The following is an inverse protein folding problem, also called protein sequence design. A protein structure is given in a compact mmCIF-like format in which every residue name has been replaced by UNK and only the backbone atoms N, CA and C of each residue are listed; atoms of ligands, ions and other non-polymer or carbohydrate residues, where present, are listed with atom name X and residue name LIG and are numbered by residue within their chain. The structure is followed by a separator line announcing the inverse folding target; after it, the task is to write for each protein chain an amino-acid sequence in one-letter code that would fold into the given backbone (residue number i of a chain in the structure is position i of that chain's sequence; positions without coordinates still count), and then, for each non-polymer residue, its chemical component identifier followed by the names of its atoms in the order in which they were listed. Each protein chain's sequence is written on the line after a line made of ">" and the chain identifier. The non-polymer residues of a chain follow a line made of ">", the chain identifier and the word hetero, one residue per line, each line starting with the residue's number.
data_IF_433645603507
#
_entry.id   IF_433645603507
#
_cell.length_a   1.000
_cell.length_b   1.000
_cell.length_c   1.000
_cell.angle_alpha   90.00
_cell.angle_beta   90.00
_cell.angle_gamma   90.00
#
_symmetry.space_group_name_H-M   'P 1'
#
loop_
_entity.id
_entity.type
_entity.pdbx_description
1 polymer ?
#
# COMPACT_ATOMS: atom_id res chain seq x y z
N UNK A 1 51.14 -5.10 13.23
CA UNK A 1 50.15 -4.99 12.55
C UNK A 1 50.39 -5.41 11.46
N UNK A 2 48.90 -5.98 11.16
CA UNK A 2 48.52 -7.14 9.55
C UNK A 2 48.68 -6.14 8.67
N UNK A 3 49.69 -6.32 7.66
CA UNK A 3 49.82 -5.80 6.51
C UNK A 3 48.50 -6.12 5.56
N UNK A 4 47.43 -4.70 5.48
CA UNK A 4 46.33 -5.22 4.51
C UNK A 4 46.78 -5.48 3.60
N UNK A 5 46.50 -6.40 2.45
CA UNK A 5 47.37 -6.95 1.41
C UNK A 5 46.36 -6.08 -0.09
N UNK A 6 45.15 -5.87 0.33
CA UNK A 6 44.01 -5.42 0.13
C UNK A 6 43.55 -4.30 0.11
N UNK A 7 44.04 -3.28 -0.74
CA UNK A 7 43.22 -1.76 -0.04
C UNK A 7 41.75 -2.16 -1.22
N UNK A 8 40.90 -1.78 -0.81
CA UNK A 8 39.87 -1.65 -1.26
C UNK A 8 38.59 -0.97 -0.44
N UNK A 9 38.24 0.10 -0.59
CA UNK A 9 37.72 1.11 0.03
C UNK A 9 36.26 1.28 -1.22
N UNK A 10 35.27 1.33 -0.73
CA UNK A 10 34.07 2.08 -1.06
C UNK A 10 33.54 3.42 -1.28
N UNK A 11 34.22 4.35 -0.21
CA UNK A 11 34.65 5.45 -0.13
C UNK A 11 35.36 6.13 -1.02
N UNK A 12 36.59 5.62 -1.74
CA UNK A 12 38.05 5.59 -2.99
C UNK A 12 37.09 5.13 -4.24
N UNK A 13 36.33 4.55 -3.84
CA UNK A 13 35.73 3.78 -5.15
C UNK A 13 35.02 4.72 -6.54
N UNK A 14 35.59 4.46 -7.45
CA UNK A 14 34.79 5.36 -8.73
C UNK A 14 34.94 6.77 -8.44
N UNK A 15 36.07 7.36 -7.79
CA UNK A 15 36.35 9.12 -7.23
C UNK A 15 35.08 9.27 -6.78
N UNK A 16 34.65 8.48 -5.67
CA UNK A 16 33.54 9.45 -4.77
C UNK A 16 31.88 8.76 -5.10
N UNK A 17 32.22 8.88 -6.52
CA UNK A 17 31.01 8.40 -7.07
C UNK A 17 29.85 6.87 -6.10
N UNK A 18 30.68 6.05 -5.94
CA UNK A 18 30.26 5.52 -4.88
C UNK A 18 29.14 5.44 -3.53
N UNK A 19 29.85 6.54 -2.81
CA UNK A 19 29.46 7.55 -1.95
C UNK A 19 28.64 8.04 -1.87
N UNK A 20 28.40 8.69 -3.24
CA UNK A 20 27.63 9.90 -3.16
C UNK A 20 25.80 9.09 -3.93
N UNK A 21 26.02 7.55 -4.68
CA UNK A 21 24.67 6.77 -4.72
C UNK A 21 24.37 6.05 -2.96
N UNK A 22 25.64 6.08 -2.82
CA UNK A 22 24.83 5.31 -1.20
C UNK A 22 24.44 6.21 -0.47
N UNK A 23 24.43 8.00 -0.54
CA UNK A 23 24.10 9.11 0.50
C UNK A 23 22.62 9.70 -0.46
N UNK A 24 22.66 8.94 -1.15
CA UNK A 24 21.35 9.37 -2.21
C UNK A 24 19.80 8.25 -1.80
N UNK A 25 20.82 7.34 -1.93
CA UNK A 25 19.85 6.24 -1.18
C UNK A 25 19.22 6.07 -0.17
N UNK A 26 20.41 6.34 0.67
CA UNK A 26 19.80 6.87 1.91
C UNK A 26 19.22 7.85 2.46
N UNK A 27 19.28 8.83 1.93
CA UNK A 27 18.29 9.92 1.91
C UNK A 27 16.93 9.21 1.52
N UNK A 28 16.77 9.13 0.37
CA UNK A 28 15.76 8.71 -0.06
C UNK A 28 14.77 7.27 1.40
N UNK A 29 15.49 6.62 1.55
CA UNK A 29 14.99 5.34 2.79
C UNK A 29 14.85 6.18 3.81
N UNK A 30 15.23 7.52 4.53
CA UNK A 30 15.48 8.04 5.48
C UNK A 30 13.80 8.98 5.36
N UNK A 31 13.54 9.36 3.67
CA UNK A 31 12.55 10.36 3.51
C UNK A 31 11.33 9.42 3.98
N UNK A 32 11.42 8.25 3.35
CA UNK A 32 9.96 7.12 3.09
C UNK A 32 10.23 6.68 4.62
N UNK A 33 10.93 7.10 5.72
CA UNK A 33 10.90 6.65 7.17
C UNK A 33 9.90 7.56 7.83
N UNK A 34 10.15 8.90 7.20
CA UNK A 34 9.56 10.02 8.28
C UNK A 34 8.17 10.27 7.29
N UNK A 35 7.28 9.69 6.19
CA UNK A 35 6.80 9.70 5.28
C UNK A 35 5.54 9.14 6.40
N UNK A 36 4.21 9.94 6.84
CA UNK A 36 3.63 9.34 7.56
C UNK A 36 2.30 8.33 7.00
N UNK A 37 2.69 8.40 5.66
CA UNK A 37 2.14 7.29 4.61
C UNK A 37 2.53 6.20 4.33
N UNK A 38 3.75 5.81 4.62
CA UNK A 38 4.48 4.74 4.25
C UNK A 38 4.32 3.98 5.52
N UNK A 39 4.05 2.41 5.60
CA UNK A 39 3.92 1.16 6.92
C UNK A 39 5.14 1.80 7.86
N UNK A 40 5.05 2.13 9.26
CA UNK A 40 5.84 2.15 10.12
C UNK A 40 6.75 0.65 10.53
N UNK A 41 5.98 -0.35 10.26
CA UNK A 41 6.20 -1.92 10.58
C UNK A 41 7.05 -2.63 9.62
N UNK A 42 7.23 -2.41 8.67
CA UNK A 42 7.86 -2.53 7.03
C UNK A 42 9.68 -2.12 6.94
N UNK A 43 10.27 -3.10 6.87
CA UNK A 43 11.56 -2.99 6.69
C UNK A 43 12.19 -2.31 5.25
N UNK A 44 12.82 -1.41 5.46
CA UNK A 44 13.75 -0.63 4.31
C UNK A 44 15.01 -1.82 4.48
N UNK A 45 15.62 -1.65 2.91
CA UNK A 45 17.03 -2.28 2.87
C UNK A 45 17.85 -1.60 1.46
N UNK A 46 18.70 -0.98 1.98
CA UNK A 46 20.15 -0.83 1.07
C UNK A 46 20.58 -2.12 0.76
N UNK A 47 21.09 -1.95 -0.21
CA UNK A 47 21.37 -3.01 -1.49
C UNK A 47 22.86 -2.74 -1.98
N UNK A 48 23.94 -2.76 -1.84
CA UNK A 48 24.81 -2.32 -2.75
C UNK A 48 25.78 -3.68 -3.43
N UNK A 49 25.91 -3.56 -4.35
CA UNK A 49 26.32 -4.77 -5.39
C UNK A 49 27.25 -4.65 -6.52
N UNK A 50 28.53 -5.12 -5.90
CA UNK A 50 29.72 -4.92 -6.82
C UNK A 50 30.17 -6.32 -7.77
N UNK A 51 29.71 -5.61 -9.17
CA UNK A 51 30.05 -6.61 -9.89
C UNK A 51 31.77 -6.79 -10.56
N UNK A 52 32.69 -7.90 -10.41
CA UNK A 52 33.99 -7.82 -10.61
C UNK A 52 34.15 -8.23 -12.41
N UNK A 53 34.58 -8.03 -13.87
CA UNK A 53 34.52 -8.61 -14.66
C UNK A 53 36.15 -8.90 -14.80
N UNK A 54 37.00 -9.38 -14.90
CA UNK A 54 38.29 -9.85 -15.58
C UNK A 54 38.82 -9.32 -16.99
N UNK A 55 39.52 -8.98 -17.45
CA UNK A 55 39.75 -9.00 -18.89
C UNK A 55 40.32 -10.41 -19.25
N UNK A 56 40.57 -10.52 -20.34
CA UNK A 56 40.94 -11.64 -20.75
C UNK A 56 42.44 -12.36 -20.52
N UNK A 57 43.36 -11.26 -20.27
CA UNK A 57 44.83 -11.73 -19.21
C UNK A 57 44.87 -11.58 -18.26
N UNK A 58 43.51 -11.10 -17.56
CA UNK A 58 43.56 -11.34 -15.99
C UNK A 58 44.50 -10.11 -15.31
N UNK A 59 44.69 -9.49 -16.08
CA UNK A 59 45.49 -8.30 -15.21
C UNK A 59 45.08 -7.10 -15.20
N UNK A 60 43.56 -6.90 -15.64
CA UNK A 60 42.57 -5.71 -15.84
C UNK A 60 41.32 -6.38 -15.11
N UNK A 61 41.00 -5.60 -13.73
CA UNK A 61 39.86 -5.85 -13.46
C UNK A 61 38.43 -4.58 -13.46
N UNK A 62 37.78 -5.43 -14.26
CA UNK A 62 36.42 -3.94 -14.12
C UNK A 62 35.47 -3.93 -12.88
N UNK A 63 35.29 -3.14 -11.96
CA UNK A 63 34.65 -3.31 -11.07
C UNK A 63 33.32 -2.20 -11.58
N UNK A 64 32.58 -2.69 -11.62
CA UNK A 64 30.63 -1.78 -11.74
C UNK A 64 30.00 -1.84 -10.51
N UNK A 65 29.63 -0.65 -9.83
CA UNK A 65 28.83 -0.66 -8.56
C UNK A 65 27.25 -0.19 -9.18
N UNK A 66 26.32 -0.94 -8.11
CA UNK A 66 25.35 -1.04 -8.33
C UNK A 66 24.49 -0.80 -6.97
N UNK A 67 23.68 0.35 -7.02
CA UNK A 67 23.49 0.94 -5.07
C UNK A 67 21.65 0.80 -5.65
N UNK A 68 21.11 0.00 -4.48
CA UNK A 68 19.63 -0.13 -4.77
C UNK A 68 18.65 -0.18 -3.54
N UNK A 69 18.28 1.22 -3.64
CA UNK A 69 17.14 0.98 -2.10
C UNK A 69 15.81 -0.03 -1.99
N UNK A 70 15.11 -0.63 -1.34
CA UNK A 70 13.44 -1.11 -0.87
C UNK A 70 13.46 -0.28 -0.13
N UNK A 71 12.23 0.42 0.01
CA UNK A 71 11.68 1.41 0.56
C UNK A 71 10.55 0.51 1.01
N UNK A 72 9.73 1.22 1.97
CA UNK A 72 8.32 0.85 2.44
C UNK A 72 7.46 1.36 1.71
N UNK A 73 6.11 0.12 1.68
CA UNK A 73 4.98 0.53 0.78
C UNK A 73 3.97 1.67 1.29
N UNK A 74 3.09 2.75 0.68
CA UNK A 74 1.74 2.91 1.72
C UNK A 74 1.25 2.09 2.23
N UNK A 75 1.19 2.38 3.33
CA UNK A 75 -0.13 2.03 4.45
C UNK A 75 -1.33 1.87 3.48
N UNK A 76 -1.55 0.24 3.77
CA UNK A 76 -3.09 -0.09 3.02
C UNK A 76 -4.35 0.67 3.71
N UNK A 77 -4.77 1.56 2.64
CA UNK A 77 -6.21 1.71 3.07
C UNK A 77 -6.99 1.05 3.19
N UNK A 78 -7.41 0.27 4.69
CA UNK A 78 -8.97 -0.73 4.52
C UNK A 78 -10.11 0.04 4.52
N UNK A 79 -11.16 -1.07 3.71
CA UNK A 79 -12.25 -0.32 3.27
C UNK A 79 -13.04 -1.45 3.89
N UNK A 80 -14.48 -1.65 4.56
CA UNK A 80 -15.18 -2.80 5.13
C UNK A 80 -16.06 -2.77 3.52
N UNK A 81 -15.99 -4.05 2.93
CA UNK A 81 -16.74 -4.77 1.85
C UNK A 81 -17.56 -5.55 2.48
N UNK A 82 -19.00 -5.32 2.46
CA UNK A 82 -20.37 -5.85 2.50
C UNK A 82 -20.69 -6.39 1.38
N UNK A 83 -20.39 -8.13 1.36
CA UNK A 83 -20.76 -8.91 0.64
C UNK A 83 -22.02 -9.90 0.97
N UNK A 84 -23.06 -10.17 0.10
CA UNK A 84 -24.19 -10.61 0.04
C UNK A 84 -24.38 -11.39 -1.26
N UNK A 85 -25.30 -12.51 -1.03
CA UNK A 85 -25.56 -13.78 -2.40
C UNK A 85 -27.31 -13.55 -2.51
N UNK A 86 -27.72 -13.61 -3.60
CA UNK A 86 -28.87 -13.47 -4.09
C UNK A 86 -29.50 -15.08 -3.75
N UNK A 87 -29.92 -15.74 -2.65
CA UNK A 87 -30.55 -16.82 -3.06
C UNK A 87 -31.41 -17.31 -4.08
N UNK A 88 -31.79 -16.68 -4.60
CA UNK A 88 -32.49 -16.77 -6.22
C UNK A 88 -32.09 -17.12 -7.46
N UNK A 89 -31.10 -15.63 -7.58
CA UNK A 89 -30.39 -15.75 -8.76
C UNK A 89 -28.50 -16.28 -8.93
N UNK A 90 -28.18 -16.64 -7.51
CA UNK A 90 -27.22 -17.07 -7.22
C UNK A 90 -25.80 -15.68 -7.26
N UNK A 91 -26.22 -14.79 -7.65
CA UNK A 91 -25.12 -14.02 -8.30
C UNK A 91 -24.81 -13.31 -6.76
N UNK A 92 -23.44 -12.87 -6.92
CA UNK A 92 -23.10 -12.04 -5.75
C UNK A 92 -22.48 -10.77 -5.48
N UNK A 93 -23.68 -10.12 -4.90
CA UNK A 93 -24.05 -8.36 -5.12
C UNK A 93 -22.69 -8.12 -3.66
N UNK A 94 -21.66 -7.06 -4.06
CA UNK A 94 -20.53 -6.54 -3.20
C UNK A 94 -20.67 -5.34 -2.91
N UNK A 95 -20.76 -4.58 -2.07
CA UNK A 95 -21.02 -3.11 -1.63
C UNK A 95 -20.06 -2.91 -0.38
N UNK A 96 -19.20 -1.54 -0.26
CA UNK A 96 -18.45 -0.73 0.47
C UNK A 96 -19.75 -0.50 2.14
N UNK A 97 -19.13 -0.62 2.99
CA UNK A 97 -19.50 -0.68 4.34
C UNK A 97 -20.15 0.56 4.56
N UNK A 98 -20.93 1.32 4.22
CA UNK A 98 -20.74 2.94 4.81
C UNK A 98 -21.11 3.33 6.33
N UNK A 99 -22.17 2.23 6.88
CA UNK A 99 -23.07 2.63 8.62
C UNK A 99 -22.16 2.08 9.23
N UNK A 100 -21.08 1.31 8.94
CA UNK A 100 -20.29 0.51 10.08
C UNK A 100 -20.19 -0.74 10.69
N UNK A 101 -22.27 -0.59 10.45
CA UNK A 101 -22.73 -2.11 11.04
C UNK A 101 -23.38 -2.38 9.84
N UNK A 102 -23.55 -3.64 9.86
CA UNK A 102 -24.13 -4.32 8.45
C UNK A 102 -25.65 -4.24 9.16
N UNK A 103 -26.58 -3.82 8.45
CA UNK A 103 -28.05 -3.53 8.02
C UNK A 103 -28.33 -2.67 9.06
N UNK A 104 -27.78 -1.22 9.47
CA UNK A 104 -28.00 0.22 10.09
C UNK A 104 -27.82 1.23 9.21
N UNK A 105 -29.32 2.00 9.47
CA UNK A 105 -29.22 2.89 8.47
C UNK A 105 -28.35 4.04 9.35
N UNK A 106 -27.60 5.12 9.08
CA UNK A 106 -26.93 6.37 9.03
C UNK A 106 -27.44 7.39 8.66
N UNK A 107 -27.50 8.46 9.30
CA UNK A 107 -27.18 9.79 8.90
C UNK A 107 -26.68 10.38 8.07
N UNK A 108 -26.15 10.81 6.88
CA UNK A 108 -24.80 11.39 6.12
C UNK A 108 -25.06 12.82 6.94
N UNK A 109 -23.57 13.49 5.88
CA UNK A 109 -23.55 14.94 6.53
C UNK A 109 -24.71 15.84 6.14
N UNK A 110 -25.31 15.28 4.80
CA UNK A 110 -26.25 16.36 4.70
C UNK A 110 -27.94 16.46 5.13
N UNK A 111 -27.80 15.64 6.39
CA UNK A 111 -28.95 15.11 7.25
C UNK A 111 -29.56 13.89 7.11
N UNK A 112 -29.68 13.37 5.65
CA UNK A 112 -30.85 12.31 4.87
C UNK A 112 -29.95 11.13 5.82
N UNK A 113 -31.21 9.98 5.44
CA UNK A 113 -30.88 8.55 6.41
C UNK A 113 -30.51 7.88 5.17
N UNK A 114 -29.64 7.11 5.34
CA UNK A 114 -29.12 6.26 4.38
C UNK A 114 -29.34 4.79 4.91
N UNK A 115 -28.96 3.78 4.13
CA UNK A 115 -28.68 2.17 4.63
C UNK A 115 -27.37 2.37 4.32
N UNK A 116 -26.90 1.21 5.21
CA UNK A 116 -25.36 0.50 5.52
C UNK A 116 -24.77 0.80 3.79
N UNK A 117 -25.27 0.14 2.90
CA UNK A 117 -24.36 0.23 1.45
C UNK A 117 -24.66 2.20 1.32
N UNK A 118 -25.13 2.66 1.74
CA UNK A 118 -25.11 4.41 1.16
C UNK A 118 -26.22 4.83 0.07
N UNK A 119 -27.12 3.91 -0.09
CA UNK A 119 -28.70 4.51 -0.78
C UNK A 119 -29.33 5.04 0.33
N UNK A 120 -30.36 6.16 -0.70
CA UNK A 120 -31.48 6.78 0.97
C UNK A 120 -32.84 6.02 0.45
N UNK A 121 -32.85 6.15 2.25
CA UNK A 121 -33.53 5.42 2.45
C UNK A 121 -35.46 5.73 2.05
N UNK A 122 -35.55 7.03 1.64
CA UNK A 122 -36.79 7.52 1.30
C UNK A 122 -37.16 6.95 -0.37
N UNK A 123 -36.02 6.41 -1.13
CA UNK A 123 -36.35 5.61 -2.58
C UNK A 123 -36.62 4.79 -2.52
N UNK A 124 -36.02 3.56 -1.23
CA UNK A 124 -36.89 2.22 -0.99
C UNK A 124 -38.02 2.28 -0.26
N UNK A 125 -38.05 2.99 0.00
CA UNK A 125 -39.72 3.16 1.13
C UNK A 125 -40.89 3.36 -0.41
N UNK A 126 -40.47 4.36 -1.41
CA UNK A 126 -40.78 4.69 -2.29
C UNK A 126 -41.20 3.40 -3.69
N UNK A 127 -40.33 2.06 -3.39
CA UNK A 127 -40.61 0.98 -4.21
C UNK A 127 -41.46 0.03 -3.61
N UNK A 128 -41.14 0.35 -2.30
CA UNK A 128 -42.46 -0.76 -1.48
C UNK A 128 -43.71 -0.34 -1.35
N UNK A 129 -44.16 -1.20 -2.08
CA UNK A 129 -46.31 -1.17 -2.01
C UNK A 129 -45.85 -0.73 -0.53
N UNK A 130 -46.93 0.13 0.18
CA UNK A 130 -47.42 0.75 1.12
C UNK A 130 -48.73 -0.29 1.50
N UNK A 131 -48.39 -1.55 2.61
CA UNK A 131 -49.36 -2.37 2.73
C UNK A 131 -50.13 -1.55 3.82
N UNK A 132 -51.68 -1.03 3.48
CA UNK A 132 -51.81 -0.80 4.18
C UNK A 132 -52.68 -1.56 5.43
N UNK A 133 -52.12 -1.77 6.78
CA UNK A 133 -52.68 -2.38 7.90
C UNK A 133 -53.93 -2.24 8.76
N UNK A 134 -55.13 -0.84 8.12
CA UNK A 134 -55.96 -1.19 8.44
C UNK A 134 -57.07 -2.00 7.77
N UNK A 135 -56.79 -2.24 6.20
CA UNK A 135 -58.19 -2.66 5.89
C UNK A 135 -58.15 -4.37 5.86
N UNK A 136 -57.25 -4.69 6.93
CA UNK A 136 -57.18 -6.40 7.24
C UNK A 136 -58.11 -6.49 8.58
N UNK A 137 -58.90 -5.52 9.19
CA UNK A 137 -59.94 -5.58 9.96
C UNK A 137 -61.14 -5.56 9.49
N UNK A 138 -61.54 -6.75 8.43
CA UNK A 138 -62.91 -7.21 8.36
C UNK A 138 -63.04 -8.24 8.79
#
# INVERSE_FOLDING_TARGET
>A
MAKVKINFSIDSLAEGAGKELIERELSDIFNNINDPNADPTKKRSLIVKVDFTPDADYDEVKASINVSSKLAPAAPVTTKIMTGRDLNTGMIAASELKSGVKGQTYIDEQGDVRTDTGEKVEDIEKKSKIIDLQEKRG
#
